data_IF_070848181457
#
_entry.id   IF_070848181457
#
_cell.length_a   1.000
_cell.length_b   1.000
_cell.length_c   1.000
_cell.angle_alpha   90.00
_cell.angle_beta   90.00
_cell.angle_gamma   90.00
#
_symmetry.space_group_name_H-M   'P 1'
#
loop_
_entity.id
_entity.type
_entity.pdbx_description
1 polymer ?
#
# COMPACT_ATOMS: atom_id res chain seq x y z
N UNK A 1 -19.71 -6.64 19.47
CA UNK A 1 -19.75 -5.73 18.44
C UNK A 1 -19.70 -7.04 17.12
N UNK A 2 -20.47 -6.19 16.14
CA UNK A 2 -20.60 -7.34 14.51
C UNK A 2 -19.47 -5.88 13.42
N UNK A 3 -18.59 -7.12 13.19
CA UNK A 3 -17.92 -6.44 12.61
C UNK A 3 -17.75 -7.16 11.02
N UNK A 4 -17.48 -5.43 9.99
CA UNK A 4 -17.21 -6.31 8.67
C UNK A 4 -16.10 -6.24 8.26
N UNK A 5 -15.39 -6.88 7.51
CA UNK A 5 -14.36 -7.33 6.52
C UNK A 5 -14.57 -6.82 5.31
N UNK A 6 -13.43 -5.76 4.71
CA UNK A 6 -13.94 -5.70 3.37
C UNK A 6 -12.44 -6.44 2.59
N UNK A 7 -12.86 -7.48 1.78
CA UNK A 7 -12.00 -8.03 0.63
C UNK A 7 -11.96 -9.55 0.84
N UNK A 8 -10.81 -10.21 0.11
CA UNK A 8 -11.44 -11.56 -0.28
C UNK A 8 -10.22 -12.21 0.01
N UNK A 9 -8.94 -11.75 -0.08
CA UNK A 9 -7.66 -12.46 -0.16
C UNK A 9 -7.39 -13.45 1.45
N UNK A 10 -5.64 -13.79 1.33
CA UNK A 10 -5.54 -14.29 2.74
C UNK A 10 -5.22 -12.96 3.56
N UNK A 11 -5.05 -12.20 3.20
CA UNK A 11 -4.87 -11.01 4.62
C UNK A 11 -5.90 -10.66 5.23
N UNK A 12 -7.16 -10.41 4.53
CA UNK A 12 -8.48 -10.47 4.90
C UNK A 12 -8.72 -11.85 5.69
N UNK A 13 -8.49 -13.08 5.44
CA UNK A 13 -8.82 -13.94 6.23
C UNK A 13 -7.35 -14.00 7.45
N UNK A 14 -6.40 -13.95 7.62
CA UNK A 14 -5.83 -13.23 8.62
C UNK A 14 -6.44 -12.58 10.08
N UNK A 15 -7.29 -11.58 8.91
CA UNK A 15 -7.78 -10.00 9.57
C UNK A 15 -8.95 -11.00 10.30
N UNK A 16 -9.55 -11.50 9.54
CA UNK A 16 -10.76 -12.37 10.22
C UNK A 16 -10.92 -13.41 11.44
N UNK A 17 -9.81 -14.15 11.16
CA UNK A 17 -9.24 -15.36 12.06
C UNK A 17 -8.88 -14.54 13.56
N UNK A 18 -8.39 -13.38 13.01
CA UNK A 18 -7.50 -13.17 14.59
C UNK A 18 -8.87 -11.63 15.27
N UNK A 19 -9.45 -11.35 14.42
CA UNK A 19 -10.92 -10.94 15.07
C UNK A 19 -12.09 -11.71 15.72
N UNK A 20 -11.84 -12.99 15.28
CA UNK A 20 -13.14 -14.11 15.37
C UNK A 20 -12.44 -14.53 16.94
N UNK A 21 -11.02 -14.17 17.61
CA UNK A 21 -10.46 -14.61 18.70
C UNK A 21 -11.04 -13.21 19.96
N UNK A 22 -11.41 -12.27 19.38
CA UNK A 22 -11.47 -11.11 20.19
C UNK A 22 -13.08 -11.76 21.24
N UNK A 23 -12.78 -11.63 22.68
CA UNK A 23 -14.38 -11.61 23.06
C UNK A 23 -14.89 -10.53 23.12
N UNK A 24 -15.06 -9.53 22.34
CA UNK A 24 -15.73 -8.13 22.03
C UNK A 24 -16.57 -8.41 20.85
N UNK A 25 -16.39 -9.64 19.83
CA UNK A 25 -16.89 -9.24 18.59
C UNK A 25 -17.81 -10.53 18.87
N UNK A 26 -18.92 -10.07 18.17
CA UNK A 26 -20.38 -11.48 18.02
C UNK A 26 -20.57 -11.89 16.69
N UNK A 27 -20.04 -10.75 15.99
CA UNK A 27 -20.19 -11.68 14.66
C UNK A 27 -19.60 -10.64 13.58
N UNK A 28 -18.68 -12.21 12.59
CA UNK A 28 -17.80 -11.06 11.68
C UNK A 28 -18.74 -11.46 10.41
N UNK A 29 -18.89 -10.43 9.63
CA UNK A 29 -19.25 -10.41 8.21
C UNK A 29 -17.74 -9.91 7.22
N UNK A 30 -17.77 -11.63 5.70
CA UNK A 30 -16.79 -10.76 5.04
C UNK A 30 -17.21 -10.42 3.64
N UNK A 31 -16.58 -9.26 3.10
CA UNK A 31 -17.73 -8.54 1.72
C UNK A 31 -16.18 -8.50 0.59
N UNK A 32 -16.17 -9.57 -0.41
CA UNK A 32 -17.58 -10.25 -0.62
C UNK A 32 -16.61 -12.24 0.46
N UNK A 33 -15.41 -11.81 0.91
CA UNK A 33 -15.15 -12.99 1.13
C UNK A 33 -14.70 -13.92 -0.02
N UNK A 34 -13.78 -14.95 0.96
CA UNK A 34 -14.07 -16.55 0.25
C UNK A 34 -14.02 -17.61 1.11
N UNK A 35 -13.66 -18.69 -0.04
CA UNK A 35 -14.19 -20.86 0.76
C UNK A 35 -13.49 -20.78 1.80
N UNK A 36 -12.48 -20.37 2.80
CA UNK A 36 -12.03 -20.36 3.61
C UNK A 36 -12.34 -19.47 4.74
N UNK A 37 -12.58 -18.17 4.17
CA UNK A 37 -13.29 -17.56 5.40
C UNK A 37 -14.79 -17.55 5.85
N UNK A 38 -15.37 -18.00 4.84
CA UNK A 38 -16.73 -18.63 5.35
C UNK A 38 -17.05 -19.68 6.38
N UNK A 39 -15.53 -20.58 6.81
CA UNK A 39 -15.68 -21.51 7.95
C UNK A 39 -15.41 -20.87 8.83
N UNK A 40 -14.97 -18.94 9.03
CA UNK A 40 -14.98 -18.40 10.59
C UNK A 40 -16.13 -16.90 10.46
N UNK A 41 -16.86 -16.95 9.27
CA UNK A 41 -17.72 -15.44 8.89
C UNK A 41 -18.69 -15.69 7.93
N UNK A 42 -19.83 -15.07 8.05
CA UNK A 42 -20.27 -14.84 7.16
C UNK A 42 -19.96 -13.93 5.97
N UNK A 43 -19.60 -15.12 4.81
CA UNK A 43 -19.11 -14.28 3.80
C UNK A 43 -20.54 -13.81 2.76
N UNK A 44 -20.43 -12.30 2.27
CA UNK A 44 -21.45 -12.11 1.34
C UNK A 44 -20.96 -11.54 0.34
N UNK A 45 -21.69 -11.78 -0.84
CA UNK A 45 -21.04 -11.50 -2.30
C UNK A 45 -21.26 -10.04 -2.54
N UNK A 46 -20.41 -8.88 -2.13
CA UNK A 46 -20.60 -7.34 -3.03
C UNK A 46 -19.54 -6.77 -2.83
N UNK A 47 -19.46 -5.92 -4.22
CA UNK A 47 -18.40 -5.84 -5.19
C UNK A 47 -17.85 -4.53 -4.40
N UNK A 48 -16.29 -4.95 -4.60
CA UNK A 48 -15.63 -3.85 -3.56
C UNK A 48 -15.62 -2.32 -3.83
N UNK A 49 -16.42 -2.43 -5.14
CA UNK A 49 -16.50 -0.86 -5.25
C UNK A 49 -17.65 -0.67 -5.65
N UNK A 50 -19.05 -1.29 -5.20
CA UNK A 50 -20.31 -1.11 -4.99
C UNK A 50 -20.55 -0.16 -3.88
N UNK A 51 -20.41 1.10 -3.25
CA UNK A 51 -19.96 1.27 -1.96
C UNK A 51 -21.42 1.57 -1.86
N UNK A 52 -22.62 1.87 -2.62
CA UNK A 52 -23.92 1.89 -1.86
C UNK A 52 -24.53 0.49 -1.92
N UNK A 53 -24.21 -0.40 -2.53
CA UNK A 53 -24.32 -2.32 -1.80
C UNK A 53 -23.53 -2.30 -0.94
N UNK A 54 -22.47 -1.38 -0.34
CA UNK A 54 -21.97 -1.61 0.87
C UNK A 54 -22.54 -0.72 1.86
N UNK A 55 -22.34 0.04 2.07
CA UNK A 55 -23.30 0.80 3.33
C UNK A 55 -24.82 0.05 3.53
N UNK A 56 -25.54 -0.13 2.10
CA UNK A 56 -26.61 -0.68 2.88
C UNK A 56 -26.77 -2.00 3.96
N UNK A 57 -25.89 -2.41 3.39
CA UNK A 57 -25.44 -4.11 3.92
C UNK A 57 -25.19 -3.92 5.75
N UNK A 58 -24.38 -2.62 5.29
CA UNK A 58 -23.59 -2.41 6.87
C UNK A 58 -24.44 -1.75 7.72
N UNK A 59 -25.50 -0.44 6.82
CA UNK A 59 -26.83 -0.33 7.63
C UNK A 59 -27.96 -1.83 8.33
N UNK A 60 -27.97 -2.29 7.30
CA UNK A 60 -29.29 -3.38 7.85
C UNK A 60 -28.42 -4.76 8.32
N UNK A 61 -27.49 -4.70 8.63
CA UNK A 61 -26.79 -5.58 9.88
C UNK A 61 -26.82 -5.09 10.74
N UNK A 62 -26.93 -3.79 11.06
CA UNK A 62 -25.87 -2.97 12.34
C UNK A 62 -24.64 -3.20 12.69
N UNK A 63 -23.90 -3.23 11.43
CA UNK A 63 -22.28 -3.09 11.77
C UNK A 63 -21.83 -2.26 12.23
N UNK A 64 -20.92 -2.41 13.43
CA UNK A 64 -20.17 -1.73 14.45
C UNK A 64 -19.17 -1.14 14.22
N UNK A 65 -18.40 -1.72 13.14
CA UNK A 65 -17.05 -1.46 12.88
C UNK A 65 -16.52 -1.96 11.03
N UNK A 66 -16.61 -1.32 10.71
CA UNK A 66 -15.84 -1.55 9.07
C UNK A 66 -14.61 -1.93 8.88
N UNK A 67 -13.57 -2.70 8.45
CA UNK A 67 -12.45 -2.68 8.34
C UNK A 67 -11.69 -3.00 7.02
N UNK A 68 -11.09 -2.31 6.65
CA UNK A 68 -11.00 -2.80 5.03
C UNK A 68 -9.75 -3.37 4.66
N UNK A 69 -9.39 -3.80 4.03
CA UNK A 69 -8.14 -4.98 3.72
C UNK A 69 -7.63 -4.03 2.51
N UNK A 70 -8.28 -4.18 1.09
CA UNK A 70 -7.30 -3.57 0.10
C UNK A 70 -7.51 -2.18 -0.21
N UNK A 71 -6.33 -2.13 -0.91
CA UNK A 71 -5.99 -0.48 -0.76
C UNK A 71 -7.13 -0.16 -2.06
N UNK A 72 -7.30 -0.70 -3.19
CA UNK A 72 -8.46 -0.23 -3.99
C UNK A 72 -9.67 0.54 -3.93
N UNK A 73 -10.18 0.47 -2.58
CA UNK A 73 -11.54 0.84 -2.11
C UNK A 73 -11.14 2.20 -1.32
N UNK A 74 -9.73 2.18 -0.71
CA UNK A 74 -9.40 3.02 -0.07
C UNK A 74 -9.05 4.44 -0.66
N UNK A 75 -8.05 4.26 -2.09
CA UNK A 75 -7.88 5.38 -2.97
C UNK A 75 -9.38 5.67 -3.60
N UNK A 76 -10.29 5.01 -3.55
CA UNK A 76 -11.68 4.92 -4.11
C UNK A 76 -12.42 6.11 -3.09
N UNK A 77 -11.94 5.91 -2.06
CA UNK A 77 -12.74 6.95 -0.86
C UNK A 77 -13.62 6.44 -0.20
N UNK A 78 -13.80 4.85 -0.03
CA UNK A 78 -14.49 4.12 0.53
C UNK A 78 -15.11 4.84 2.21
N UNK A 79 -13.80 4.91 2.97
CA UNK A 79 -13.71 6.22 3.95
C UNK A 79 -14.60 7.10 4.24
N UNK A 80 -14.07 7.96 3.36
CA UNK A 80 -14.98 8.89 3.25
C UNK A 80 -16.71 9.06 3.06
N UNK A 81 -16.67 8.02 2.57
CA UNK A 81 -18.52 7.70 1.99
C UNK A 81 -19.17 7.51 3.16
N UNK A 82 -19.05 6.56 4.32
CA UNK A 82 -18.97 5.85 5.38
C UNK A 82 -18.70 7.09 6.16
N UNK A 83 -17.72 7.86 6.72
CA UNK A 83 -17.67 8.92 7.49
C UNK A 83 -18.98 9.89 7.13
N UNK A 84 -19.44 10.01 5.89
CA UNK A 84 -20.03 11.26 5.31
C UNK A 84 -21.98 10.53 6.20
N UNK A 85 -21.80 9.12 6.87
CA UNK A 85 -22.90 8.37 7.03
C UNK A 85 -23.08 8.07 8.57
N UNK A 86 -21.95 8.72 9.08
CA UNK A 86 -21.65 8.16 10.44
C UNK A 86 -21.42 7.12 10.70
N UNK A 87 -20.70 6.15 9.64
CA UNK A 87 -20.68 4.74 10.23
C UNK A 87 -18.72 4.67 10.55
N UNK A 88 -18.79 3.83 11.55
CA UNK A 88 -17.21 3.91 11.56
C UNK A 88 -16.72 2.89 10.81
N UNK A 89 -15.51 2.99 10.12
CA UNK A 89 -14.54 2.39 9.49
C UNK A 89 -13.11 2.65 9.32
N UNK A 90 -12.51 1.64 9.05
CA UNK A 90 -10.72 1.54 9.86
C UNK A 90 -10.16 1.48 8.54
N UNK A 91 -9.54 2.82 8.64
CA UNK A 91 -8.71 2.80 6.87
C UNK A 91 -8.51 4.20 7.23
N UNK A 92 -7.74 4.76 5.69
CA UNK A 92 -7.55 6.27 5.40
C UNK A 92 -8.51 6.81 4.79
N UNK A 93 -8.51 8.61 4.89
CA UNK A 93 -9.57 8.46 3.63
C UNK A 93 -9.10 8.92 2.65
N UNK A 94 -9.47 9.16 1.20
CA UNK A 94 -9.23 9.09 -0.15
C UNK A 94 -7.91 10.21 -0.43
N UNK A 95 -7.89 11.09 0.40
CA UNK A 95 -6.50 12.25 0.26
C UNK A 95 -5.51 11.74 1.11
N UNK A 96 -5.93 11.09 2.40
CA UNK A 96 -4.78 10.14 3.33
C UNK A 96 -4.05 8.74 2.35
N UNK A 97 -4.95 8.30 1.63
CA UNK A 97 -4.59 7.00 0.50
C UNK A 97 -3.68 7.40 -0.57
N UNK A 98 -3.46 9.30 -0.80
CA UNK A 98 -2.58 9.19 -1.77
C UNK A 98 -1.47 8.74 -1.71
N UNK A 99 -0.65 8.67 -0.37
CA UNK A 99 0.42 7.50 -0.08
C UNK A 99 0.58 6.81 -0.70
N UNK A 100 -0.04 6.22 -0.76
CA UNK A 100 0.09 4.86 -1.66
C UNK A 100 -0.36 4.67 -3.14
N UNK A 101 -1.72 5.29 -3.42
CA UNK A 101 -2.17 5.54 -4.57
C UNK A 101 -1.45 6.57 -5.43
N UNK A 102 -0.72 7.44 -5.18
CA UNK A 102 0.39 8.17 -6.15
C UNK A 102 2.08 8.31 -5.66
N UNK A 103 2.60 7.58 -6.25
CA UNK A 103 3.93 7.78 -6.12
C UNK A 103 4.69 8.80 -5.92
N UNK A 104 4.40 9.93 -7.08
CA UNK A 104 4.45 11.06 -6.81
C UNK A 104 4.06 11.97 -5.49
N UNK A 105 2.93 11.94 -5.48
CA UNK A 105 2.64 12.38 -3.89
C UNK A 105 3.68 12.03 -2.43
N UNK A 106 3.72 10.70 -2.99
CA UNK A 106 4.40 9.82 -1.59
C UNK A 106 6.03 10.58 -1.98
N UNK A 107 6.65 10.50 -3.30
CA UNK A 107 7.80 11.06 -3.12
C UNK A 107 8.12 12.23 -2.55
N UNK A 108 7.40 13.20 -3.08
CA UNK A 108 7.59 14.55 -3.41
C UNK A 108 7.25 15.15 -1.10
N UNK A 109 6.26 14.40 -0.64
CA UNK A 109 5.86 14.56 0.59
C UNK A 109 7.51 13.72 1.17
N UNK A 110 7.99 12.61 1.14
CA UNK A 110 9.13 12.50 1.86
C UNK A 110 10.20 13.19 1.62
N UNK A 111 10.49 14.08 0.67
CA UNK A 111 11.30 15.14 -0.03
C UNK A 111 10.49 15.92 0.90
N UNK A 112 9.63 16.89 1.00
CA UNK A 112 9.26 17.65 2.03
C UNK A 112 9.51 17.72 3.29
N UNK A 113 9.30 16.24 3.98
CA UNK A 113 9.46 16.28 5.31
C UNK A 113 10.44 15.31 5.77
N UNK A 114 11.92 15.45 4.80
CA UNK A 114 13.00 14.71 4.66
C UNK A 114 12.79 12.76 5.55
N UNK A 115 11.69 12.36 4.82
CA UNK A 115 11.71 11.13 5.25
C UNK A 115 12.56 10.66 4.11
N UNK A 116 13.74 9.72 4.64
CA UNK A 116 14.81 8.88 3.72
C UNK A 116 13.91 8.11 3.05
N UNK A 117 14.25 8.17 1.74
CA UNK A 117 14.07 7.60 0.34
C UNK A 117 15.19 7.55 -0.84
N UNK A 118 14.66 6.76 -1.94
CA UNK A 118 15.77 6.66 -2.96
C UNK A 118 15.50 8.69 -4.06
N UNK A 119 16.75 8.72 -4.00
CA UNK A 119 16.65 10.11 -5.27
C UNK A 119 15.67 9.58 -6.33
N UNK A 120 15.04 10.33 -6.48
CA UNK A 120 13.97 10.75 -8.35
C UNK A 120 14.21 11.93 -8.50
N UNK A 121 13.56 11.68 -9.60
CA UNK A 121 12.95 12.45 -10.01
C UNK A 121 11.64 12.38 -11.30
N UNK A 122 10.68 13.40 -11.56
CA UNK A 122 9.30 12.69 -11.70
C UNK A 122 9.04 13.92 -13.17
N UNK A 123 8.39 12.76 -14.31
CA UNK A 123 8.36 13.21 -15.32
C UNK A 123 6.79 12.85 -15.87
N UNK A 124 6.21 13.68 -16.70
CA UNK A 124 5.07 13.91 -17.46
C UNK A 124 4.80 13.59 -19.38
N UNK A 125 6.01 12.82 -19.24
CA UNK A 125 6.10 12.96 -20.93
C UNK A 125 7.50 12.22 -21.11
N UNK A 126 6.75 11.38 -22.35
CA UNK A 126 8.25 10.26 -22.51
C UNK A 126 9.77 11.26 -23.15
N UNK A 127 9.80 12.43 -23.75
CA UNK A 127 10.68 12.69 -24.20
C UNK A 127 11.75 13.08 -23.04
N UNK A 128 11.44 14.06 -22.35
CA UNK A 128 12.17 14.43 -21.21
C UNK A 128 12.48 13.31 -19.85
N UNK A 129 12.10 12.22 -20.31
CA UNK A 129 12.22 11.41 -19.49
C UNK A 129 12.89 9.99 -19.70
N UNK A 130 13.36 10.43 -21.11
CA UNK A 130 13.84 9.54 -21.88
C UNK A 130 15.76 10.38 -22.05
N UNK A 131 15.43 12.05 -22.11
CA UNK A 131 16.37 12.48 -21.90
C UNK A 131 17.31 12.78 -20.40
N UNK A 132 16.42 12.60 -19.33
CA UNK A 132 16.85 12.34 -18.09
C UNK A 132 17.65 10.91 -17.84
N UNK A 133 17.04 9.75 -18.69
CA UNK A 133 17.71 8.15 -18.58
C UNK A 133 18.90 8.22 -19.36
N UNK A 134 18.82 9.24 -20.80
CA UNK A 134 20.55 8.74 -21.11
C UNK A 134 21.23 9.77 -20.33
N UNK A 135 21.36 10.18 -19.23
CA UNK A 135 22.09 11.16 -19.00
C UNK A 135 22.46 10.37 -17.57
N UNK A 136 21.71 9.33 -17.00
CA UNK A 136 22.15 9.18 -15.75
C UNK A 136 22.74 7.19 -15.82
N UNK A 137 23.32 6.97 -14.93
CA UNK A 137 23.66 6.30 -14.66
C UNK A 137 23.04 4.64 -14.33
N UNK A 138 23.21 3.27 -14.24
CA UNK A 138 22.42 2.27 -14.62
C UNK A 138 22.97 1.29 -13.41
N UNK A 139 22.34 0.52 -12.38
CA UNK A 139 20.76 0.60 -12.78
C UNK A 139 20.10 1.83 -12.24
N UNK A 140 18.80 1.84 -12.70
CA UNK A 140 17.43 2.63 -12.53
C UNK A 140 16.08 1.71 -12.01
N UNK A 141 15.26 2.76 -11.72
CA UNK A 141 13.88 2.22 -11.16
C UNK A 141 12.58 3.00 -11.61
N UNK A 142 12.14 2.64 -12.84
CA UNK A 142 11.17 3.58 -13.53
C UNK A 142 9.85 3.06 -12.71
N UNK A 143 9.04 3.76 -12.45
CA UNK A 143 7.95 3.57 -11.71
C UNK A 143 6.53 4.37 -12.20
N UNK A 144 5.65 3.46 -12.72
CA UNK A 144 3.86 4.34 -12.90
C UNK A 144 3.57 4.93 -11.35
N UNK A 145 3.54 6.39 -11.88
CA UNK A 145 2.37 6.63 -10.51
C UNK A 145 1.25 5.62 -9.70
N UNK A 146 0.61 5.78 -10.46
CA UNK A 146 -1.12 5.15 -9.85
C UNK A 146 -0.66 3.77 -9.48
N UNK A 147 -2.14 3.46 -9.24
CA UNK A 147 -2.17 1.71 -8.35
C UNK A 147 -2.34 0.76 -9.76
N UNK A 148 -0.83 0.01 -9.89
CA UNK A 148 -0.80 -0.44 -10.91
C UNK A 148 -0.46 -2.26 -10.55
N UNK A 149 -1.37 -2.50 -9.53
CA UNK A 149 -1.60 -4.13 -9.46
C UNK A 149 -0.22 -4.65 -9.01
N UNK A 150 0.89 -4.04 -8.47
CA UNK A 150 2.00 -4.29 -8.22
C UNK A 150 3.27 -4.45 -9.53
N UNK A 151 2.38 -4.13 -10.15
CA UNK A 151 3.21 -4.37 -11.60
C UNK A 151 3.75 -3.33 -12.86
N UNK A 152 3.76 -2.33 -11.84
CA UNK A 152 3.83 -0.21 -12.55
C UNK A 152 5.37 -0.42 -11.90
N UNK A 153 6.52 -1.00 -11.80
CA UNK A 153 7.52 -1.00 -11.03
C UNK A 153 8.70 -2.14 -11.98
N UNK A 154 9.56 -1.02 -12.54
CA UNK A 154 10.70 -1.29 -13.59
C UNK A 154 12.07 -1.54 -12.88
N UNK A 155 12.62 -2.31 -12.40
CA UNK A 155 14.17 -1.95 -12.64
C UNK A 155 14.42 -2.39 -13.82
N UNK A 156 15.70 -1.47 -14.44
CA UNK A 156 16.22 -1.42 -15.51
C UNK A 156 17.95 -1.44 -15.81
N UNK A 157 18.42 -2.02 -16.41
CA UNK A 157 20.01 -2.53 -15.98
C UNK A 157 20.71 -1.56 -17.10
N UNK A 158 19.99 -0.94 -18.61
CA UNK A 158 20.40 -0.57 -19.84
C UNK A 158 19.52 0.34 -20.48
N UNK A 159 20.06 1.41 -20.70
CA UNK A 159 18.99 1.97 -21.78
C UNK A 159 18.12 1.86 -22.99
N UNK A 160 18.09 0.19 -23.24
CA UNK A 160 16.95 -0.02 -24.18
C UNK A 160 16.18 -1.06 -23.31
N UNK A 161 16.30 -1.46 -22.15
CA UNK A 161 15.14 -1.81 -21.13
C UNK A 161 14.69 -0.78 -20.38
N UNK A 162 15.55 0.75 -20.43
CA UNK A 162 14.53 2.10 -19.82
C UNK A 162 13.69 2.62 -20.70
N UNK A 163 14.66 2.46 -22.32
CA UNK A 163 13.48 2.75 -23.49
C UNK A 163 11.86 1.92 -23.64
N UNK A 164 12.55 0.66 -23.63
CA UNK A 164 11.12 -0.10 -23.54
C UNK A 164 10.58 0.11 -22.19
N UNK A 165 10.43 0.20 -21.25
CA UNK A 165 9.59 0.32 -20.09
C UNK A 165 9.16 1.88 -20.14
N UNK A 166 9.60 2.99 -20.96
CA UNK A 166 8.87 4.42 -20.66
C UNK A 166 7.80 4.19 -22.52
N UNK A 167 8.48 3.58 -23.14
CA UNK A 167 7.46 3.52 -23.91
C UNK A 167 6.28 2.45 -23.84
N UNK A 168 6.16 1.78 -22.81
CA UNK A 168 5.12 0.99 -22.53
C UNK A 168 4.12 1.60 -21.29
N UNK A 169 4.83 2.62 -20.64
CA UNK A 169 4.15 3.32 -19.86
C UNK A 169 3.52 4.78 -20.50
N UNK A 170 4.56 5.40 -21.09
CA UNK A 170 3.62 6.41 -22.28
C UNK A 170 3.05 6.49 -23.49
N UNK A 171 3.63 5.11 -24.31
CA UNK A 171 3.31 5.11 -25.64
C UNK A 171 2.28 4.69 -25.60
N UNK A 172 2.69 3.10 -25.01
CA UNK A 172 1.93 1.88 -25.17
C UNK A 172 0.33 1.92 -24.35
N UNK A 173 0.25 3.31 -23.36
CA UNK A 173 -0.63 3.27 -22.19
C UNK A 173 -1.20 1.91 -21.47
N UNK A 174 0.26 1.34 -21.59
CA UNK A 174 -0.32 -0.42 -20.55
C UNK A 174 -1.17 0.13 -19.09
N UNK A 175 -0.88 1.27 -18.54
CA UNK A 175 -1.38 1.20 -17.02
C UNK A 175 -2.85 2.67 -17.33
N UNK A 176 -2.75 3.10 -18.43
CA UNK A 176 -3.58 4.20 -18.63
C UNK A 176 -3.44 5.20 -17.65
N UNK A 177 -4.36 6.16 -17.00
CA UNK A 177 -4.25 7.09 -16.55
C UNK A 177 -2.97 7.08 -15.57
N UNK A 178 -2.72 5.69 -14.78
CA UNK A 178 -1.77 5.47 -13.66
C UNK A 178 -0.37 5.41 -14.42
N UNK A 179 -0.69 5.89 -15.74
CA UNK A 179 1.19 6.14 -16.40
C UNK A 179 1.24 7.27 -16.41
N UNK A 180 0.18 8.24 -16.57
CA UNK A 180 0.89 10.18 -17.04
C UNK A 180 2.19 10.36 -16.44
N UNK A 181 2.33 9.74 -15.37
CA UNK A 181 3.50 10.11 -14.96
C UNK A 181 3.92 9.16 -14.45
N UNK A 182 5.43 9.00 -13.93
CA UNK A 182 6.30 8.32 -13.80
C UNK A 182 7.25 8.94 -12.83
N UNK A 183 8.13 7.95 -11.59
CA UNK A 183 8.90 8.40 -10.93
C UNK A 183 9.74 7.16 -11.25
N UNK A 184 11.11 8.04 -11.72
CA UNK A 184 12.29 7.43 -11.58
C UNK A 184 13.48 7.57 -10.87
N UNK A 185 13.65 6.50 -10.52
CA UNK A 185 14.51 6.44 -8.95
C UNK A 185 15.75 5.81 -8.73
N UNK A 186 16.56 6.33 -8.05
CA UNK A 186 18.34 5.68 -8.05
C UNK A 186 17.58 3.79 -7.56
N UNK A 187 18.62 3.36 -8.13
CA UNK A 187 18.83 1.77 -7.62
C UNK A 187 19.19 1.67 -6.12
N UNK A 188 18.66 0.92 -5.18
CA UNK A 188 18.79 1.31 -4.03
C UNK A 188 19.24 -0.54 -3.69
N UNK A 189 20.36 -1.21 -3.40
CA UNK A 189 20.94 -2.42 -2.89
C UNK A 189 20.97 -2.74 -1.93
N UNK A 190 20.22 -3.57 -1.38
CA UNK A 190 20.24 -3.68 0.39
C UNK A 190 19.22 -5.21 0.32
N UNK A 191 19.16 -5.72 1.61
CA UNK A 191 17.79 -6.49 1.87
C UNK A 191 16.92 -5.64 2.02
N UNK A 192 15.56 -6.08 1.52
CA UNK A 192 13.97 -5.88 1.59
C UNK A 192 13.44 -6.85 2.99
N UNK A 193 12.64 -5.45 3.68
CA UNK A 193 12.03 -5.58 5.02
C UNK A 193 10.80 -4.67 5.09
N UNK A 194 10.13 -4.59 5.83
CA UNK A 194 8.33 -4.71 6.64
C UNK A 194 8.28 -4.12 7.88
N UNK A 195 7.85 -2.55 7.71
CA UNK A 195 7.38 -2.47 8.91
C UNK A 195 6.14 -1.49 8.54
N UNK A 196 5.08 -2.54 10.24
CA UNK A 196 4.27 -1.63 9.94
C UNK A 196 3.53 -0.96 11.00
N UNK A 197 2.76 0.00 11.06
CA UNK A 197 2.44 0.74 12.40
C UNK A 197 0.33 1.04 12.06
N UNK A 198 -0.21 0.84 12.88
CA UNK A 198 -1.86 1.54 13.40
C UNK A 198 -1.28 3.03 13.51
N UNK A 199 -1.94 3.35 13.17
CA UNK A 199 -1.82 5.48 13.15
C UNK A 199 -3.46 5.57 13.22
N UNK A 200 -3.72 6.30 14.61
CA UNK A 200 -4.96 7.34 14.74
C UNK A 200 -5.02 8.78 14.34
N UNK A 201 -4.12 8.95 13.38
CA UNK A 201 -3.92 10.37 12.53
C UNK A 201 -2.87 11.65 13.50
N UNK A 202 -2.57 10.38 14.61
CA UNK A 202 -1.67 11.76 15.53
C UNK A 202 -0.60 10.69 16.37
N UNK A 203 -1.19 9.55 16.82
CA UNK A 203 -0.04 8.85 17.29
C UNK A 203 -0.31 7.32 16.50
N UNK A 204 0.85 6.69 16.80
CA UNK A 204 1.15 5.38 15.73
C UNK A 204 1.35 4.16 16.90
N UNK A 205 1.08 2.74 17.00
CA UNK A 205 1.43 1.72 17.32
C UNK A 205 2.68 0.78 16.30
N UNK A 206 3.73 0.66 16.65
CA UNK A 206 4.33 -0.28 15.75
C UNK A 206 3.90 -2.06 15.58
N UNK A 207 4.13 -2.32 14.88
CA UNK A 207 3.76 -3.98 15.05
C UNK A 207 5.19 -4.49 14.80
N UNK A 208 5.26 -6.00 14.87
CA UNK A 208 6.37 -6.54 14.10
C UNK A 208 6.94 -6.36 12.43
N UNK A 209 8.09 -6.32 12.83
CA UNK A 209 8.88 -6.72 11.59
C UNK A 209 8.65 -7.64 10.68
N UNK A 210 8.53 -7.61 9.39
CA UNK A 210 8.65 -8.58 8.37
C UNK A 210 9.14 -8.41 7.37
N UNK A 211 9.71 -9.51 6.70
CA UNK A 211 10.45 -9.78 5.57
C UNK A 211 9.21 -10.53 4.31
N UNK A 212 9.41 -9.68 2.99
CA UNK A 212 9.12 -10.90 2.06
C UNK A 212 9.63 -11.11 1.41
N UNK A 213 9.05 -12.18 0.19
CA UNK A 213 10.04 -12.53 -0.77
C UNK A 213 8.94 -12.33 -1.73
N UNK A 214 9.17 -11.43 -2.61
CA UNK A 214 8.73 -10.98 -4.31
C UNK A 214 9.18 -11.69 -5.24
N UNK A 215 9.99 -12.58 -5.36
CA UNK A 215 10.31 -13.14 -6.97
C UNK A 215 9.42 -14.57 -6.72
N UNK A 216 9.34 -14.67 -7.81
CA UNK A 216 8.20 -16.06 -8.03
C UNK A 216 9.50 -17.51 -8.33
N UNK A 217 10.72 -17.62 -7.87
CA UNK A 217 11.44 -18.37 -7.71
C UNK A 217 12.48 -18.64 -6.73
N UNK A 218 12.65 -19.71 -6.31
CA UNK A 218 14.22 -19.58 -4.89
C UNK A 218 15.14 -19.31 -5.55
N UNK A 219 15.83 -18.34 -4.51
CA UNK A 219 17.16 -17.44 -4.82
C UNK A 219 16.92 -16.28 -5.41
N UNK A 220 15.61 -15.38 -5.10
CA UNK A 220 15.27 -14.38 -5.58
C UNK A 220 15.31 -14.34 -7.35
N UNK A 221 14.70 -15.75 -8.06
CA UNK A 221 15.03 -15.53 -9.70
C UNK A 221 13.46 -15.00 -9.83
N UNK A 222 13.32 -14.93 -11.32
CA UNK A 222 12.08 -14.68 -11.79
C UNK A 222 11.46 -13.43 -11.36
N UNK A 223 10.28 -13.12 -12.60
CA UNK A 223 9.77 -11.88 -12.18
C UNK A 223 9.02 -11.78 -10.90
N UNK A 224 8.91 -10.17 -10.91
CA UNK A 224 7.91 -9.78 -9.20
C UNK A 224 6.71 -10.04 -8.91
N UNK A 225 6.44 -10.42 -8.29
CA UNK A 225 4.72 -10.85 -7.53
C UNK A 225 4.50 -9.72 -6.60
N UNK A 226 3.22 -10.02 -6.17
CA UNK A 226 2.41 -9.76 -5.04
C UNK A 226 3.07 -10.17 -3.50
N UNK A 227 3.88 -10.97 -3.76
CA UNK A 227 4.49 -11.60 -2.30
C UNK A 227 4.26 -13.64 -2.36
N UNK A 228 5.24 -14.13 -2.50
CA UNK A 228 5.23 -15.35 -2.31
C UNK A 228 5.32 -16.13 -1.03
N UNK A 229 5.92 -15.54 -0.14
CA UNK A 229 5.68 -15.59 1.05
C UNK A 229 6.39 -14.72 1.89
N UNK A 230 6.12 -14.62 3.10
CA UNK A 230 6.75 -14.12 4.17
C UNK A 230 6.83 -14.50 5.83
N UNK A 231 7.87 -14.00 6.64
CA UNK A 231 7.65 -14.41 7.88
C UNK A 231 8.44 -12.98 9.10
N UNK A 232 7.96 -13.62 10.54
CA UNK A 232 8.14 -12.25 10.81
C UNK A 232 8.47 -12.72 12.82
N UNK A 233 9.59 -12.47 13.56
CA UNK A 233 10.17 -11.11 13.25
C UNK A 233 11.07 -11.37 11.92
N UNK A 234 11.78 -10.42 11.21
CA UNK A 234 12.89 -10.05 10.47
C UNK A 234 13.80 -9.38 10.83
N UNK A 235 15.09 -10.84 11.53
CA UNK A 235 16.09 -10.28 11.69
C UNK A 235 16.80 -8.75 11.34
N UNK A 236 16.57 -8.43 10.04
CA UNK A 236 17.69 -7.52 9.02
C UNK A 236 16.45 -6.33 9.68
N UNK A 237 15.50 -6.15 10.12
CA UNK A 237 14.67 -5.17 10.45
C UNK A 237 14.61 -5.11 12.02
N UNK A 238 15.29 -5.59 12.86
CA UNK A 238 15.09 -5.28 14.78
C UNK A 238 16.58 -4.52 15.08
N UNK A 239 16.01 -4.27 16.43
CA UNK A 239 16.73 -3.78 16.96
C UNK A 239 17.50 -1.81 16.79
N UNK A 240 18.44 -1.27 16.21
CA UNK A 240 18.03 -0.22 15.55
C UNK A 240 17.59 0.19 14.79
N UNK A 241 17.34 -0.28 14.04
CA UNK A 241 16.61 -0.11 12.33
C UNK A 241 15.15 -0.44 12.65
N UNK A 242 14.64 -0.69 13.63
CA UNK A 242 13.20 -0.85 13.79
C UNK A 242 13.14 0.59 14.45
N UNK A 243 13.85 1.06 15.10
CA UNK A 243 13.87 2.55 15.89
C UNK A 243 14.10 3.31 15.14
N UNK A 244 15.13 3.34 14.41
CA UNK A 244 15.28 4.28 13.29
C UNK A 244 14.45 4.70 12.17
N UNK A 245 13.35 3.26 12.10
CA UNK A 245 12.42 3.72 10.96
C UNK A 245 11.16 4.38 11.52
N UNK A 246 10.89 3.84 13.08
CA UNK A 246 9.91 4.43 13.54
C UNK A 246 10.14 6.16 13.80
N UNK A 247 11.57 6.47 14.08
CA UNK A 247 11.92 8.13 14.78
C UNK A 247 11.96 8.54 12.99
N UNK A 248 12.51 7.76 11.85
CA UNK A 248 12.65 8.87 10.86
C UNK A 248 11.80 8.38 9.50
N UNK A 249 11.11 7.29 9.76
CA UNK A 249 10.02 6.94 8.44
C UNK A 249 8.90 7.34 9.22
N UNK A 250 8.55 6.18 10.44
CA UNK A 250 6.79 6.26 10.47
C UNK A 250 6.38 7.80 11.37
N UNK A 251 7.18 7.77 12.17
CA UNK A 251 6.93 9.58 12.86
C UNK A 251 6.73 10.26 11.90
N UNK A 252 7.74 10.63 11.24
CA UNK A 252 7.55 11.80 10.61
C UNK A 252 6.53 11.85 9.19
N UNK A 253 6.02 10.65 8.85
CA UNK A 253 4.98 10.40 7.99
C UNK A 253 3.70 10.43 9.00
N UNK A 254 3.20 10.17 9.82
CA UNK A 254 2.37 10.42 10.41
C UNK A 254 2.13 12.08 10.81
N UNK A 255 3.39 12.55 11.19
CA UNK A 255 2.71 13.78 11.83
C UNK A 255 3.10 14.86 10.43
N UNK A 256 3.90 14.47 9.42
CA UNK A 256 3.47 15.56 8.02
C UNK A 256 2.44 15.59 7.76
N UNK A 257 1.24 13.86 7.68
CA UNK A 257 -0.01 14.11 7.19
C UNK A 257 -0.42 14.92 8.01
N UNK A 258 -0.49 14.93 9.06
CA UNK A 258 -1.55 15.97 10.31
C UNK A 258 -1.20 17.57 10.44
N UNK A 259 0.06 17.64 9.83
CA UNK A 259 0.45 19.46 8.89
C UNK A 259 -0.15 19.83 8.26
N UNK A 260 -0.12 18.77 7.02
CA UNK A 260 -0.81 18.92 5.86
C UNK A 260 -2.45 19.37 6.39
N UNK A 261 -3.05 19.28 6.87
CA UNK A 261 -4.52 18.39 7.32
C UNK A 261 -5.31 17.59 6.74
N UNK A 262 -4.41 16.33 6.41
CA UNK A 262 -4.80 15.17 6.18
C UNK A 262 -4.05 13.96 7.05
N UNK A 263 -5.14 13.85 8.13
CA UNK A 263 -4.18 13.07 9.10
C UNK A 263 -4.82 11.47 8.67
N UNK A 264 -3.69 11.00 8.98
CA UNK A 264 -3.77 9.24 8.27
C UNK A 264 -4.16 8.56 9.58
N UNK A 265 -5.19 7.71 9.39
CA UNK A 265 -5.69 7.04 10.49
C UNK A 265 -5.68 5.39 9.73
N UNK A 266 -5.52 4.31 10.28
CA UNK A 266 -5.50 2.91 9.42
C UNK A 266 -3.87 2.14 9.59
N UNK A 267 -3.93 1.28 8.29
CA UNK A 267 -2.29 0.92 8.63
C UNK A 267 -1.63 1.45 7.73
N UNK A 268 -0.26 1.69 7.99
CA UNK A 268 0.29 1.93 7.79
C UNK A 268 1.67 1.20 7.38
N UNK A 269 1.89 0.93 6.14
CA UNK A 269 3.03 -0.14 6.02
C UNK A 269 4.06 0.42 5.14
N UNK A 270 5.25 0.34 6.08
CA UNK A 270 6.43 1.15 4.82
C UNK A 270 7.79 -0.53 4.45
N UNK A 271 7.61 -0.39 2.90
CA UNK A 271 8.95 -1.34 2.74
C UNK A 271 9.72 -0.52 2.73
N UNK A 272 10.96 -1.15 3.03
CA UNK A 272 12.25 -0.82 3.66
C UNK A 272 13.06 -1.47 2.86
N UNK A 273 14.18 -0.66 1.96
CA UNK A 273 15.78 -1.27 1.48
C UNK A 273 16.49 -0.90 2.68
N UNK A 274 17.05 -2.19 3.49
CA UNK A 274 18.55 -2.11 4.19
C UNK A 274 19.15 -1.79 3.58
N UNK A 275 20.51 -0.58 3.81
CA UNK A 275 21.77 -0.40 2.97
C UNK A 275 22.76 -0.60 4.08
#
# INVERSE_FOLDING_TARGET
MKVAVIGSGGREHALVWKLACSPQIEKIYALPGNGGISDIAHCQDIKLGDFQSLLQFVNDNEIDLTVVGPEAPLVAGIVDVFKEKGLRIFGPTKTAAKLEGSKVFAKQFMKKYKIPTAEFEVFDNYDDAWDYVKAEGFPIVIKADGLCAGKGSFVVYDLKEAESALKKIFVDRIFGASGDRVVIEEFLSGEEASIIAIADGKNLVPLASSQDHKRAYDNDQGPNTGGMGAYSPAPVAEGKIFQETIEKVLKPAIQGMAEEGIPFTGVLYAGLMIV
#
